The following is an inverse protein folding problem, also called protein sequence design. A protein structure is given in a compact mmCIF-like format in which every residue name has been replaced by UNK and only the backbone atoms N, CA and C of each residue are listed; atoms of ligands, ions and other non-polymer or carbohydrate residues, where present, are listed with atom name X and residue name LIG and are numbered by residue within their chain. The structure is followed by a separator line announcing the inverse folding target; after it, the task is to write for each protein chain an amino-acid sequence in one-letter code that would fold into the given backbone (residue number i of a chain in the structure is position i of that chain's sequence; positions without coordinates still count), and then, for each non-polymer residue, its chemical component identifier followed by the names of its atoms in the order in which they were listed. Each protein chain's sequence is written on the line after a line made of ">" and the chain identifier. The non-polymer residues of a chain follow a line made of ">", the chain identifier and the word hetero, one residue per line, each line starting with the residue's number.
data_IF_834606479008
#
_entry.id   IF_834606479008
#
_cell.length_a   1.000
_cell.length_b   1.000
_cell.length_c   1.000
_cell.angle_alpha   90.00
_cell.angle_beta   90.00
_cell.angle_gamma   90.00
#
_symmetry.space_group_name_H-M   'P 1'
#
loop_
_entity.id
_entity.type
_entity.pdbx_description
1 polymer ?
#
# COMPACT_ATOMS: atom_id res chain seq x y z
N UNK A 1 48.26 30.56 -21.34
CA UNK A 1 47.47 29.10 -20.86
C UNK A 1 46.43 28.78 -19.89
N UNK A 2 46.05 29.76 -18.93
CA UNK A 2 45.12 29.45 -18.30
C UNK A 2 43.39 28.95 -18.97
N UNK A 3 43.06 29.54 -19.93
CA UNK A 3 41.80 28.82 -20.50
C UNK A 3 41.17 27.35 -20.44
N UNK A 4 42.39 26.64 -21.07
CA UNK A 4 42.50 25.19 -20.94
C UNK A 4 41.90 24.70 -19.42
N UNK A 5 42.69 25.23 -18.27
CA UNK A 5 42.45 24.77 -17.17
C UNK A 5 40.43 24.81 -16.50
N UNK A 6 40.51 26.34 -17.45
CA UNK A 6 38.60 26.94 -16.77
C UNK A 6 38.29 25.62 -17.60
N UNK A 7 38.50 25.13 -18.60
CA UNK A 7 37.87 24.16 -19.56
C UNK A 7 37.50 22.98 -19.03
N UNK A 8 38.76 22.50 -18.54
CA UNK A 8 38.63 21.32 -17.90
C UNK A 8 37.86 21.16 -16.74
N UNK A 9 37.91 22.29 -15.86
CA UNK A 9 37.05 22.65 -14.32
C UNK A 9 35.76 22.47 -14.87
N UNK A 10 34.92 23.33 -15.96
CA UNK A 10 33.68 23.51 -16.66
C UNK A 10 33.42 22.00 -16.83
N UNK A 11 34.11 21.18 -17.70
CA UNK A 11 33.88 19.86 -18.15
C UNK A 11 33.67 18.43 -16.94
N UNK A 12 34.20 18.92 -15.94
CA UNK A 12 34.26 18.07 -14.44
C UNK A 12 33.06 18.26 -13.49
N UNK A 13 32.17 19.17 -13.61
CA UNK A 13 30.79 19.86 -13.06
C UNK A 13 29.90 19.38 -13.63
N UNK A 14 29.72 18.95 -15.27
CA UNK A 14 28.74 18.48 -16.24
C UNK A 14 28.41 16.92 -15.98
N UNK A 15 29.62 16.62 -15.60
CA UNK A 15 29.65 15.17 -15.37
C UNK A 15 28.81 14.73 -13.80
N UNK A 16 28.51 15.46 -12.85
CA UNK A 16 27.59 15.34 -11.51
C UNK A 16 26.09 15.71 -11.70
N UNK A 17 26.04 16.29 -12.99
CA UNK A 17 24.21 16.13 -13.41
C UNK A 17 23.61 14.27 -13.26
N UNK A 18 23.59 14.37 -12.07
CA UNK A 18 22.95 13.39 -11.52
C UNK A 18 21.96 12.89 -12.48
N UNK A 19 21.71 12.45 -13.59
CA UNK A 19 20.85 11.56 -14.00
C UNK A 19 19.77 10.77 -12.67
N UNK A 20 18.78 11.68 -12.60
CA UNK A 20 17.75 10.63 -11.71
C UNK A 20 17.54 9.70 -11.66
N UNK A 21 18.34 8.92 -11.53
CA UNK A 21 18.23 7.35 -11.61
C UNK A 21 16.83 7.08 -11.30
N UNK A 22 16.02 6.28 -12.01
CA UNK A 22 14.57 5.68 -11.51
C UNK A 22 14.96 4.58 -10.57
N UNK A 23 14.49 5.01 -8.96
CA UNK A 23 15.34 4.40 -7.92
C UNK A 23 14.56 2.79 -8.23
N UNK A 24 14.93 2.01 -8.96
CA UNK A 24 14.85 0.28 -8.85
C UNK A 24 15.60 -0.22 -8.02
N UNK A 25 14.96 -1.09 -7.57
CA UNK A 25 15.59 -2.07 -6.34
C UNK A 25 15.22 -3.35 -6.58
N UNK A 26 15.92 -4.33 -6.23
CA UNK A 26 15.74 -5.34 -6.63
C UNK A 26 14.59 -6.00 -6.19
N UNK A 27 13.66 -6.91 -6.86
CA UNK A 27 12.30 -7.76 -5.89
C UNK A 27 12.10 -8.54 -7.30
N UNK A 28 11.13 -9.11 -6.63
CA UNK A 28 10.25 -9.86 -7.80
C UNK A 28 8.25 -9.68 -7.68
N UNK A 29 7.81 -10.27 -9.21
CA UNK A 29 6.19 -10.30 -9.03
C UNK A 29 5.85 -11.77 -9.01
N UNK A 30 4.82 -12.00 -8.09
CA UNK A 30 4.09 -12.94 -8.49
C UNK A 30 3.35 -13.11 -9.36
N UNK A 31 2.81 -13.94 -10.28
CA UNK A 31 2.06 -14.02 -11.20
C UNK A 31 0.60 -14.79 -10.61
N UNK A 32 -0.29 -14.78 -11.64
CA UNK A 32 -1.76 -15.26 -10.96
C UNK A 32 -1.96 -16.60 -11.02
N UNK A 33 -1.01 -17.18 -12.07
CA UNK A 33 -0.42 -18.74 -12.66
C UNK A 33 0.82 -19.32 -11.33
N UNK A 34 0.91 -18.02 -10.29
CA UNK A 34 2.01 -19.03 -9.30
C UNK A 34 3.16 -18.89 -9.56
N UNK A 35 3.83 -18.10 -11.23
CA UNK A 35 5.31 -18.53 -11.27
C UNK A 35 5.63 -16.77 -10.54
N UNK A 36 7.04 -17.35 -10.42
CA UNK A 36 7.62 -15.96 -9.35
C UNK A 36 8.63 -15.54 -10.51
N UNK A 37 8.36 -14.21 -10.91
CA UNK A 37 9.12 -13.44 -12.16
C UNK A 37 10.54 -12.37 -11.23
N UNK A 38 11.56 -12.63 -11.18
CA UNK A 38 12.85 -11.58 -10.30
C UNK A 38 13.46 -10.50 -11.37
N UNK A 39 13.85 -9.56 -10.82
CA UNK A 39 13.53 -8.36 -11.05
C UNK A 39 13.82 -7.34 -10.86
N UNK A 40 13.61 -6.01 -11.39
CA UNK A 40 13.62 -4.51 -10.37
C UNK A 40 12.41 -4.08 -10.36
N UNK A 41 11.62 -3.38 -9.36
CA UNK A 41 10.63 -2.75 -9.18
C UNK A 41 11.18 -1.13 -9.16
N UNK A 42 10.77 -0.16 -9.61
CA UNK A 42 10.37 1.12 -9.72
C UNK A 42 9.94 1.47 -8.08
N UNK A 43 10.76 2.21 -6.78
CA UNK A 43 10.04 2.56 -5.79
C UNK A 43 10.45 3.95 -5.81
N UNK A 44 8.77 4.30 -5.74
CA UNK A 44 8.34 5.65 -5.35
C UNK A 44 8.27 6.17 -4.28
N UNK A 45 8.65 5.72 -3.34
CA UNK A 45 8.40 5.85 -1.76
C UNK A 45 7.51 5.91 -1.03
N UNK A 46 6.35 4.92 -1.46
CA UNK A 46 4.79 5.36 -1.51
C UNK A 46 4.24 5.58 0.35
N UNK A 47 3.84 6.54 0.26
CA UNK A 47 3.14 6.80 1.41
C UNK A 47 1.57 6.18 1.82
N UNK A 48 1.03 5.61 0.44
CA UNK A 48 -0.21 4.88 0.36
C UNK A 48 -0.01 3.76 -0.50
N UNK A 49 -1.07 3.03 -0.32
CA UNK A 49 -1.11 1.67 -1.38
C UNK A 49 -0.65 1.96 -2.77
N UNK A 50 0.17 1.39 -3.39
CA UNK A 50 0.59 1.45 -4.74
C UNK A 50 -0.64 0.96 -5.98
N UNK A 51 -1.33 2.14 -6.37
CA UNK A 51 -2.12 1.97 -7.63
C UNK A 51 -1.74 0.36 -8.95
N UNK A 52 -0.72 1.08 -9.15
CA UNK A 52 0.42 -0.15 -9.99
C UNK A 52 1.62 -0.14 -9.56
N UNK A 53 2.28 -0.82 -9.84
CA UNK A 53 4.31 -1.01 -9.84
C UNK A 53 4.93 -0.69 -11.36
N UNK A 54 5.89 -0.14 -11.44
CA UNK A 54 6.68 -0.36 -12.62
C UNK A 54 7.83 -1.34 -12.45
N UNK A 55 7.48 -2.49 -13.61
CA UNK A 55 9.04 -3.65 -13.08
C UNK A 55 9.74 -4.06 -14.45
N UNK A 56 10.48 -4.50 -14.17
CA UNK A 56 11.28 -4.55 -15.26
C UNK A 56 12.60 -6.04 -14.73
N UNK A 57 11.86 -7.15 -15.88
CA UNK A 57 12.52 -8.44 -15.32
C UNK A 57 14.42 -8.52 -15.42
N UNK A 58 14.32 -9.51 -14.53
CA UNK A 58 16.30 -9.76 -15.25
C UNK A 58 16.12 -9.97 -16.24
N UNK A 59 17.38 -9.55 -17.13
CA UNK A 59 18.35 -9.36 -18.42
C UNK A 59 17.09 -9.13 -19.14
N UNK A 60 15.83 -8.19 -19.19
CA UNK A 60 15.57 -7.64 -20.28
C UNK A 60 15.56 -5.83 -19.58
N UNK A 61 15.31 -5.50 -20.67
CA UNK A 61 15.02 -3.62 -21.27
C UNK A 61 13.82 -3.14 -20.54
N UNK A 62 12.33 -4.27 -21.07
CA UNK A 62 11.42 -3.53 -20.80
C UNK A 62 10.86 -3.39 -19.90
N UNK A 63 10.24 -1.85 -19.42
CA UNK A 63 9.76 -1.80 -17.84
C UNK A 63 8.17 -1.94 -18.35
N UNK A 64 7.65 -2.77 -17.63
CA UNK A 64 5.88 -3.37 -17.72
C UNK A 64 5.76 -2.27 -16.50
N UNK A 65 3.66 -1.96 -16.73
CA UNK A 65 3.01 -1.96 -15.50
C UNK A 65 2.02 -2.85 -15.34
N UNK A 66 2.25 -2.87 -13.97
CA UNK A 66 1.27 -4.02 -12.78
C UNK A 66 0.63 -3.76 -12.17
N UNK A 67 -1.02 -4.27 -12.27
CA UNK A 67 -1.63 -3.56 -11.00
C UNK A 67 -2.33 -4.97 -10.55
N UNK A 68 -3.13 -4.59 -9.18
CA UNK A 68 -3.31 -5.97 -8.51
C UNK A 68 -4.72 -6.93 -9.37
N UNK A 69 -4.46 -6.49 -10.36
CA UNK A 69 -5.95 -7.66 -11.30
C UNK A 69 -5.11 -8.85 -11.59
N UNK A 70 -3.61 -7.78 -12.28
CA UNK A 70 -2.55 -8.54 -13.24
C UNK A 70 -1.92 -9.24 -12.59
N UNK A 71 -1.58 -9.44 -11.16
CA UNK A 71 -0.64 -10.10 -10.64
C UNK A 71 -1.27 -10.30 -8.81
N UNK A 72 -0.45 -11.35 -8.46
CA UNK A 72 -0.86 -12.03 -7.21
C UNK A 72 -0.20 -11.18 -5.97
N UNK A 73 1.13 -10.74 -6.58
CA UNK A 73 1.82 -10.23 -5.34
C UNK A 73 3.23 -9.48 -5.79
N UNK A 74 3.58 -8.72 -4.97
CA UNK A 74 5.11 -8.22 -5.32
C UNK A 74 6.15 -7.96 -4.40
N UNK A 75 7.28 -8.18 -4.59
CA UNK A 75 8.10 -7.86 -3.47
C UNK A 75 9.52 -6.92 -3.53
N UNK A 76 9.42 -5.24 -2.71
CA UNK A 76 11.00 -4.97 -3.07
C UNK A 76 10.62 -4.01 -0.98
N UNK A 77 12.17 -3.88 -1.23
CA UNK A 77 12.63 -3.39 0.10
C UNK A 77 12.13 -3.89 1.69
N UNK A 78 12.20 -5.61 1.42
CA UNK A 78 11.78 -6.12 2.37
C UNK A 78 9.98 -6.50 3.01
N UNK A 79 9.37 -5.51 1.58
CA UNK A 79 7.96 -5.42 2.01
C UNK A 79 7.32 -6.64 0.83
N UNK A 80 6.19 -7.42 1.38
CA UNK A 80 5.55 -7.82 0.54
C UNK A 80 3.89 -7.60 0.25
N UNK A 81 3.79 -7.20 -0.81
CA UNK A 81 2.23 -6.59 -0.64
C UNK A 81 1.80 -7.84 -1.81
N UNK A 82 0.25 -8.31 -1.52
CA UNK A 82 -0.66 -9.13 -1.96
C UNK A 82 -1.88 -8.10 -2.54
N UNK A 83 -2.14 -8.92 -3.82
CA UNK A 83 -3.26 -8.26 -4.81
C UNK A 83 -4.85 -9.07 -3.71
N UNK A 84 -5.81 -7.88 -3.12
CA UNK A 84 -6.69 -8.98 -3.01
C UNK A 84 -8.07 -8.34 -3.57
N UNK A 85 -9.12 -9.07 -3.55
CA UNK A 85 -10.28 -8.33 -3.99
C UNK A 85 -11.07 -8.60 -2.78
N UNK A 86 -11.47 -6.66 -2.19
CA UNK A 86 -11.69 -6.73 -0.85
C UNK A 86 -12.75 -5.82 -0.85
N UNK A 87 -13.58 -5.85 -0.01
CA UNK A 87 -14.69 -4.53 0.59
C UNK A 87 -14.07 -3.53 1.47
N UNK A 88 -13.50 -2.61 0.73
CA UNK A 88 -13.03 -1.50 1.61
C UNK A 88 -14.10 -0.34 2.17
N UNK A 89 -14.10 -0.39 3.65
CA UNK A 89 -15.01 1.41 3.95
C UNK A 89 -14.35 2.56 3.46
N UNK A 90 -15.42 3.39 2.88
CA UNK A 90 -14.54 4.64 2.14
C UNK A 90 -15.51 5.77 3.78
N UNK A 91 -15.58 5.54 4.65
CA UNK A 91 -16.10 6.36 6.09
C UNK A 91 -14.73 7.37 6.42
N UNK A 92 -14.58 8.26 6.38
CA UNK A 92 -13.70 9.05 6.70
C UNK A 92 -13.29 8.65 7.65
N UNK A 93 -11.66 8.80 8.40
CA UNK A 93 -11.35 8.98 9.92
C UNK A 93 -10.79 10.54 9.96
N UNK A 94 -11.00 11.75 9.02
CA UNK A 94 -10.53 13.19 9.43
C UNK A 94 -11.63 13.41 9.81
N UNK A 95 -11.18 14.08 11.37
CA UNK A 95 -11.85 15.28 12.33
C UNK A 95 -12.72 16.13 11.36
N UNK A 96 -12.26 16.60 10.67
CA UNK A 96 -13.18 17.73 9.43
C UNK A 96 -14.28 17.34 8.76
N UNK A 97 -14.23 15.66 8.28
CA UNK A 97 -14.80 15.49 7.43
C UNK A 97 -15.85 14.39 8.17
N UNK A 98 -15.52 14.41 9.64
CA UNK A 98 -16.71 13.50 9.91
C UNK A 98 -18.18 13.98 10.47
N UNK A 99 -19.05 13.13 10.12
CA UNK A 99 -20.42 13.59 10.35
C UNK A 99 -21.11 12.72 11.10
N UNK A 100 -22.24 13.10 11.20
CA UNK A 100 -23.32 12.25 12.37
C UNK A 100 -23.78 11.26 12.21
N UNK A 101 -23.43 10.89 10.79
CA UNK A 101 -24.09 9.77 10.21
C UNK A 101 -22.88 8.12 10.81
N UNK A 102 -24.03 7.44 11.39
CA UNK A 102 -23.24 5.80 11.69
C UNK A 102 -23.31 4.95 11.08
N UNK A 103 -23.62 5.18 9.65
CA UNK A 103 -23.71 4.03 8.80
C UNK A 103 -21.82 3.46 8.41
N UNK A 104 -21.97 2.37 7.63
CA UNK A 104 -20.76 2.13 7.19
C UNK A 104 -20.97 2.08 5.67
N UNK A 105 -20.31 2.48 4.89
CA UNK A 105 -20.04 2.32 3.39
C UNK A 105 -19.02 1.43 2.88
N UNK A 106 -19.43 0.73 1.67
CA UNK A 106 -18.18 -0.11 1.12
C UNK A 106 -18.17 0.20 -0.37
N UNK A 107 -16.85 0.29 -0.94
CA UNK A 107 -16.73 -0.31 -2.56
C UNK A 107 -15.88 -1.33 -2.35
N UNK A 108 -16.33 -2.06 -3.22
CA UNK A 108 -15.43 -3.45 -3.53
C UNK A 108 -14.16 -3.03 -5.01
N UNK A 109 -13.38 -3.61 -4.54
CA UNK A 109 -12.00 -3.17 -5.34
C UNK A 109 -11.03 -4.11 -5.21
N UNK A 110 -10.09 -4.02 -6.56
CA UNK A 110 -8.89 -5.17 -6.16
C UNK A 110 -7.65 -4.09 -5.99
N UNK A 111 -7.06 -4.29 -4.96
CA UNK A 111 -5.87 -3.67 -3.85
C UNK A 111 -4.93 -4.07 -4.02
N UNK A 112 -3.55 -3.37 -4.01
CA UNK A 112 -2.40 -3.62 -3.36
C UNK A 112 -2.30 -3.96 -1.74
N UNK A 113 -2.62 -5.00 -0.76
CA UNK A 113 -2.57 -4.86 0.62
C UNK A 113 -1.08 -4.93 1.06
N UNK A 114 -0.47 -4.18 1.94
CA UNK A 114 0.94 -4.42 2.58
C UNK A 114 0.59 -5.49 3.73
N UNK A 115 1.37 -6.74 3.56
CA UNK A 115 1.49 -7.41 4.70
C UNK A 115 2.15 -7.00 5.78
N UNK A 116 1.42 -7.36 7.19
CA UNK A 116 1.92 -7.00 8.24
C UNK A 116 2.41 -8.27 9.11
N UNK A 117 1.81 -9.58 9.23
CA UNK A 117 2.09 -10.37 9.65
C UNK A 117 1.52 -11.31 9.11
N UNK A 118 2.05 -12.53 8.72
CA UNK A 118 1.94 -13.85 8.22
C UNK A 118 2.29 -15.12 9.49
N UNK A 119 1.21 -15.57 9.32
CA UNK A 119 0.37 -16.42 9.78
C UNK A 119 0.95 -18.34 9.24
N UNK A 120 1.29 -19.33 9.61
CA UNK A 120 1.19 -20.56 9.30
C UNK A 120 -0.05 -20.84 9.40
N UNK A 121 -0.85 -20.99 10.58
CA UNK A 121 -2.34 -20.99 11.25
C UNK A 121 -3.20 -20.19 10.51
N UNK A 122 -3.24 -19.57 9.16
CA UNK A 122 -4.21 -19.29 8.30
C UNK A 122 -4.45 -17.82 8.56
N UNK A 123 -4.39 -17.28 9.72
CA UNK A 123 -4.82 -15.91 10.08
C UNK A 123 -3.68 -14.74 9.75
N UNK A 124 -3.93 -14.11 8.83
CA UNK A 124 -2.87 -13.43 8.50
C UNK A 124 -3.51 -11.56 8.24
N UNK A 125 -2.59 -10.50 8.98
CA UNK A 125 -2.53 -9.42 9.02
C UNK A 125 -1.83 -8.60 7.63
N UNK A 126 -3.21 -7.52 7.33
CA UNK A 126 -2.70 -7.09 6.31
C UNK A 126 -3.01 -5.41 6.56
N UNK A 127 -2.23 -4.38 5.48
CA UNK A 127 -3.11 -2.87 5.46
C UNK A 127 -2.82 -2.66 4.30
N UNK A 128 -3.61 -1.79 3.96
CA UNK A 128 -3.92 -1.07 2.89
C UNK A 128 -4.27 0.65 3.07
N UNK A 129 -3.47 1.60 2.35
CA UNK A 129 -3.69 2.82 2.94
C UNK A 129 -4.26 3.43 1.42
N UNK A 130 -5.35 4.42 1.11
CA UNK A 130 -5.90 4.56 0.62
C UNK A 130 -5.65 6.17 0.14
N UNK A 131 -6.33 6.29 -1.11
CA UNK A 131 -5.87 7.74 -1.70
C UNK A 131 -5.90 9.10 -0.58
N UNK A 132 -6.42 9.11 0.04
CA UNK A 132 -6.32 9.90 1.42
C UNK A 132 -5.57 9.62 2.34
N UNK A 133 -4.43 8.83 2.18
CA UNK A 133 -3.72 8.37 3.39
C UNK A 133 -4.61 7.55 4.79
N UNK A 134 -5.75 7.17 4.53
CA UNK A 134 -6.20 6.46 5.43
C UNK A 134 -5.60 5.18 5.59
N UNK A 135 -4.95 4.77 6.86
CA UNK A 135 -4.92 3.24 7.01
C UNK A 135 -5.22 2.39 7.26
N UNK A 136 -5.86 1.22 6.63
CA UNK A 136 -7.01 0.49 7.12
C UNK A 136 -6.25 -1.17 6.99
N UNK A 137 -6.70 -1.70 8.14
CA UNK A 137 -6.35 -3.45 8.54
C UNK A 137 -7.07 -3.95 8.03
N UNK A 138 -6.80 -5.16 7.96
CA UNK A 138 -7.36 -6.02 7.23
C UNK A 138 -6.83 -7.47 7.84
N UNK A 139 -7.81 -8.84 8.14
CA UNK A 139 -7.52 -10.19 8.36
C UNK A 139 -7.70 -10.69 6.91
N UNK A 140 -6.69 -11.53 6.71
CA UNK A 140 -7.08 -12.71 6.05
C UNK A 140 -7.54 -14.00 7.15
N UNK A 141 -8.37 -14.72 6.80
CA UNK A 141 -8.23 -16.46 7.64
C UNK A 141 -8.82 -16.87 6.66
N UNK A 142 -8.26 -18.63 5.84
CA UNK A 142 -8.39 -19.27 4.62
C UNK A 142 -8.18 -17.92 3.40
N UNK A 143 -9.32 -18.35 2.88
CA UNK A 143 -9.72 -17.55 1.51
C UNK A 143 -10.06 -16.15 1.47
N UNK A 144 -10.45 -15.69 2.71
CA UNK A 144 -11.55 -14.79 2.94
C UNK A 144 -10.61 -13.76 3.82
N UNK A 145 -10.89 -12.16 3.16
CA UNK A 145 -10.34 -11.04 3.23
C UNK A 145 -11.11 -10.13 3.94
N UNK A 146 -11.11 -9.71 4.92
CA UNK A 146 -11.98 -8.63 5.90
C UNK A 146 -11.48 -7.11 6.73
N UNK A 147 -11.75 -6.21 6.03
CA UNK A 147 -11.66 -5.39 7.21
C UNK A 147 -11.51 -4.98 8.76
N UNK A 148 -10.64 -4.59 9.44
CA UNK A 148 -11.24 -4.39 10.71
C UNK A 148 -11.71 -3.39 11.26
N UNK A 149 -12.72 -3.09 11.84
CA UNK A 149 -13.63 -1.87 11.17
C UNK A 149 -13.71 -0.91 12.39
N UNK A 150 -13.41 0.29 12.22
CA UNK A 150 -13.49 1.52 13.39
C UNK A 150 -14.29 2.54 13.01
N UNK A 151 -15.72 2.44 13.74
CA UNK A 151 -16.86 3.12 13.72
C UNK A 151 -16.34 4.72 13.70
N UNK A 152 -16.19 5.49 13.90
CA UNK A 152 -16.11 7.02 14.06
C UNK A 152 -17.05 7.87 13.54
N UNK A 153 -17.70 8.36 14.33
CA UNK A 153 -18.77 9.73 14.01
C UNK A 153 -19.19 10.52 14.84
N UNK A 154 -19.84 11.77 14.85
CA UNK A 154 -19.94 13.07 15.52
C UNK A 154 -21.19 12.80 16.48
N UNK A 155 -21.37 13.24 17.61
CA UNK A 155 -22.82 13.67 18.53
C UNK A 155 -22.99 14.91 18.63
N UNK A 156 -24.02 15.59 19.03
CA UNK A 156 -24.30 17.18 18.97
C UNK A 156 -24.67 16.59 21.10
N UNK A 157 -23.73 16.78 22.13
CA UNK A 157 -24.38 16.87 23.55
C UNK A 157 -23.81 18.42 24.09
N UNK A 158 -24.77 18.68 24.44
CA UNK A 158 -24.41 20.61 25.30
C UNK A 158 -23.65 21.58 24.54
N UNK A 159 -24.67 21.38 23.41
CA UNK A 159 -23.94 22.69 22.25
C UNK A 159 -22.64 22.34 21.87
N UNK A 160 -21.81 20.83 21.62
CA UNK A 160 -21.08 20.80 21.08
C UNK A 160 -20.28 19.32 20.30
N UNK A 161 -19.72 19.44 19.70
CA UNK A 161 -19.57 18.51 18.47
C UNK A 161 -18.54 17.13 19.69
N UNK A 162 -19.03 16.02 19.39
CA UNK A 162 -18.19 15.13 20.86
C UNK A 162 -17.97 13.73 19.46
N UNK A 163 -16.68 13.74 19.32
CA UNK A 163 -16.16 12.65 18.73
C UNK A 163 -16.51 11.21 19.13
N UNK A 164 -17.13 9.90 18.92
CA UNK A 164 -17.39 8.96 19.07
C UNK A 164 -16.75 7.70 18.12
N UNK A 165 -15.89 6.64 19.17
CA UNK A 165 -15.51 5.98 18.30
C UNK A 165 -15.91 4.20 18.81
N UNK A 166 -16.03 3.54 17.92
CA UNK A 166 -16.78 2.53 18.23
C UNK A 166 -15.58 1.18 17.06
N UNK A 167 -14.78 0.55 18.52
CA UNK A 167 -13.97 -0.49 18.17
C UNK A 167 -14.76 -1.44 17.54
N UNK A 168 -15.41 -1.84 16.74
CA UNK A 168 -15.68 -2.87 16.32
C UNK A 168 -14.80 -4.23 15.96
N UNK A 169 -13.32 -3.66 15.60
CA UNK A 169 -12.69 -4.73 15.06
C UNK A 169 -12.62 -5.58 16.22
N UNK A 170 -12.43 -5.21 17.95
CA UNK A 170 -12.16 -5.88 19.04
C UNK A 170 -13.23 -6.86 19.37
N UNK A 171 -14.64 -7.09 18.59
CA UNK A 171 -15.48 -7.80 18.48
C UNK A 171 -15.03 -9.15 17.33
N UNK A 172 -14.76 -8.34 15.99
CA UNK A 172 -14.04 -8.81 14.88
C UNK A 172 -12.76 -10.04 15.12
N UNK A 173 -11.36 -9.73 15.93
CA UNK A 173 -10.61 -10.07 16.63
C UNK A 173 -11.07 -11.19 17.46
N UNK A 174 -11.94 -11.40 18.50
CA UNK A 174 -12.59 -11.71 19.09
C UNK A 174 -12.78 -13.18 18.62
N UNK A 175 -13.84 -13.42 17.44
CA UNK A 175 -14.10 -13.98 16.64
C UNK A 175 -12.95 -14.86 16.08
N UNK A 176 -11.84 -14.52 15.74
CA UNK A 176 -10.62 -15.03 15.62
C UNK A 176 -9.43 -15.67 16.33
N UNK A 177 -10.11 -15.26 17.57
CA UNK A 177 -9.02 -16.25 18.78
C UNK A 177 -9.64 -17.13 19.96
N UNK A 178 -11.08 -17.51 19.19
CA UNK A 178 -11.82 -18.24 20.07
C UNK A 178 -11.44 -19.68 19.73
N UNK A 179 -10.31 -20.25 20.38
CA UNK A 179 -10.24 -22.03 19.94
C UNK A 179 -10.69 -22.82 21.17
#
# INVERSE_FOLDING_TARGET
>A
MPFHKLLIFYLCITIFCTTSAQNFEAGYIILNSNDTVKGLIRNDGWERSPQTILFRAEGQSDVLSYNPATIKAFFISDILYYSFDADINTKSRSLKDLGYDTSMYFIHDTVFMKTLVRSANGLSLYSYTDAYATERFFVRQDDTINELLLNIFKIYILYNDIKVTRSIYLTQLGNYTRD
#
